data_IF_466269882668
#
_entry.id   IF_466269882668
#
_cell.length_a   1.000
_cell.length_b   1.000
_cell.length_c   1.000
_cell.angle_alpha   90.00
_cell.angle_beta   90.00
_cell.angle_gamma   90.00
#
_symmetry.space_group_name_H-M   'P 1'
#
loop_
_entity.id
_entity.type
_entity.pdbx_description
1 polymer ?
#
# COMPACT_ATOMS: atom_id res chain seq x y z
N UNK A 1 0.73 -18.73 -42.73
CA UNK A 1 1.23 -17.38 -42.82
C UNK A 1 0.97 -16.55 -41.83
N UNK A 2 -0.16 -15.53 -42.08
CA UNK A 2 -0.59 -14.70 -41.13
C UNK A 2 -1.18 -15.45 -40.01
N UNK A 3 -2.14 -16.11 -40.00
CA UNK A 3 -2.21 -16.57 -38.38
C UNK A 3 -1.35 -16.96 -37.02
N UNK A 4 0.46 -17.28 -38.08
CA UNK A 4 1.00 -17.96 -37.27
C UNK A 4 2.02 -17.04 -36.88
N UNK A 5 1.92 -15.41 -37.81
CA UNK A 5 2.66 -14.39 -37.25
C UNK A 5 1.27 -14.11 -36.47
N UNK A 6 0.20 -13.83 -36.36
CA UNK A 6 -0.55 -13.20 -35.11
C UNK A 6 -0.33 -14.24 -33.80
N UNK A 7 -0.40 -15.19 -33.84
CA UNK A 7 -0.36 -16.30 -32.53
C UNK A 7 1.15 -15.57 -31.90
N UNK A 8 2.23 -15.64 -33.04
CA UNK A 8 3.60 -15.33 -32.61
C UNK A 8 3.54 -13.66 -31.75
N UNK A 9 2.71 -12.45 -32.28
CA UNK A 9 3.22 -11.52 -31.82
C UNK A 9 2.28 -11.52 -30.35
N UNK A 10 1.10 -12.22 -30.18
CA UNK A 10 0.43 -12.88 -29.24
C UNK A 10 1.50 -13.25 -27.35
N UNK A 11 2.01 -14.24 -28.35
CA UNK A 11 3.47 -14.41 -27.48
C UNK A 11 4.07 -13.50 -27.10
N UNK A 12 4.90 -12.17 -27.53
CA UNK A 12 5.37 -11.64 -27.70
C UNK A 12 5.02 -10.88 -26.85
N UNK A 13 3.77 -10.25 -26.90
CA UNK A 13 3.02 -9.42 -25.68
C UNK A 13 2.82 -10.23 -24.70
N UNK A 14 2.69 -11.29 -24.50
CA UNK A 14 2.48 -11.80 -22.94
C UNK A 14 3.53 -12.36 -22.13
N UNK A 15 4.83 -12.57 -23.13
CA UNK A 15 6.36 -12.72 -22.48
C UNK A 15 6.98 -11.25 -22.12
N UNK A 16 6.45 -9.97 -22.89
CA UNK A 16 6.55 -9.07 -22.65
C UNK A 16 5.90 -8.04 -21.25
N UNK A 17 4.85 -8.37 -21.61
CA UNK A 17 4.01 -8.01 -20.11
C UNK A 17 4.06 -9.00 -18.68
N UNK A 18 4.64 -10.22 -19.19
CA UNK A 18 5.20 -10.86 -17.84
C UNK A 18 6.67 -10.34 -17.29
N UNK A 19 7.59 -10.12 -18.44
CA UNK A 19 9.14 -9.47 -18.08
C UNK A 19 8.35 -7.58 -16.91
N UNK A 20 8.10 -7.22 -17.49
CA UNK A 20 7.03 -5.65 -16.94
C UNK A 20 6.84 -6.30 -15.39
N UNK A 21 5.86 -7.03 -15.51
CA UNK A 21 5.56 -8.14 -13.98
C UNK A 21 6.77 -8.37 -12.88
N UNK A 22 7.67 -9.08 -13.86
CA UNK A 22 8.75 -9.31 -13.02
C UNK A 22 9.72 -8.54 -12.43
N UNK A 23 9.60 -7.51 -13.20
CA UNK A 23 10.66 -5.92 -12.81
C UNK A 23 9.75 -5.58 -11.86
N UNK A 24 8.83 -5.14 -12.23
CA UNK A 24 7.52 -3.95 -10.75
C UNK A 24 8.06 -5.29 -9.51
N UNK A 25 7.65 -6.48 -9.56
CA UNK A 25 7.88 -7.83 -8.60
C UNK A 25 9.32 -7.36 -7.99
N UNK A 26 10.13 -7.29 -8.38
CA UNK A 26 11.71 -7.06 -8.08
C UNK A 26 11.73 -5.88 -6.97
N UNK A 27 10.86 -4.65 -7.63
CA UNK A 27 10.82 -3.25 -7.07
C UNK A 27 10.37 -3.20 -5.71
N UNK A 28 9.08 -4.47 -5.30
CA UNK A 28 7.94 -4.33 -5.10
C UNK A 28 8.69 -5.34 -3.82
N UNK A 29 9.12 -6.20 -3.82
CA UNK A 29 10.05 -7.28 -3.01
C UNK A 29 11.46 -6.48 -2.50
N UNK A 30 11.92 -5.50 -3.23
CA UNK A 30 13.09 -4.63 -2.63
C UNK A 30 13.05 -4.03 -1.51
N UNK A 31 11.48 -3.45 -1.71
CA UNK A 31 10.51 -2.38 -0.46
C UNK A 31 10.47 -3.00 0.71
N UNK A 32 10.43 -4.30 0.91
CA UNK A 32 9.93 -4.66 1.64
C UNK A 32 11.36 -5.46 2.50
N UNK A 33 12.11 -6.41 2.01
CA UNK A 33 13.87 -6.49 2.20
C UNK A 33 14.64 -6.60 1.44
N UNK A 34 15.60 -5.33 1.80
CA UNK A 34 17.03 -4.98 0.94
C UNK A 34 17.85 -6.35 0.63
N UNK A 35 17.98 -7.09 2.15
CA UNK A 35 18.57 -8.27 2.41
C UNK A 35 20.26 -7.28 2.77
N UNK A 36 21.27 -8.11 1.44
CA UNK A 36 22.56 -7.50 1.88
C UNK A 36 23.27 -6.08 1.16
N UNK A 37 21.99 -5.60 0.36
CA UNK A 37 22.09 -4.50 -0.61
C UNK A 37 22.42 -3.11 0.50
N UNK A 38 21.45 -2.95 2.28
CA UNK A 38 22.48 -2.12 2.62
C UNK A 38 23.83 -1.83 3.14
N UNK A 39 24.78 -2.96 2.82
CA UNK A 39 26.19 -3.57 2.84
C UNK A 39 26.43 -2.88 1.64
N UNK A 40 25.99 -3.70 0.86
CA UNK A 40 26.80 -3.68 -0.75
C UNK A 40 25.59 -3.33 -2.05
N UNK A 41 25.76 -1.73 -2.14
CA UNK A 41 24.95 -1.09 -2.72
C UNK A 41 24.99 -1.85 -4.55
N UNK A 42 24.55 -3.16 -4.88
CA UNK A 42 24.97 -3.03 -6.40
C UNK A 42 23.21 -3.27 -6.44
N UNK A 43 23.38 -3.78 -8.32
CA UNK A 43 22.22 -4.11 -8.54
C UNK A 43 21.91 -5.27 -8.69
N UNK A 44 22.57 -6.48 -8.62
CA UNK A 44 22.13 -7.86 -8.37
C UNK A 44 21.85 -7.96 -6.95
N UNK A 45 22.17 -7.24 -6.17
CA UNK A 45 21.61 -7.58 -4.58
C UNK A 45 20.13 -6.73 -4.45
N UNK A 46 20.08 -5.83 -5.25
CA UNK A 46 18.96 -4.72 -5.28
C UNK A 46 17.44 -5.61 -5.63
N UNK A 47 18.03 -6.59 -7.00
CA UNK A 47 17.26 -6.67 -7.88
C UNK A 47 16.43 -8.46 -7.58
N UNK A 48 17.45 -9.00 -7.07
CA UNK A 48 17.47 -10.51 -6.58
C UNK A 48 17.41 -10.54 -5.06
N UNK A 49 16.42 -9.74 -4.56
CA UNK A 49 16.56 -9.64 -2.95
C UNK A 49 15.66 -11.30 -2.41
N UNK A 50 15.64 -11.33 -0.87
CA UNK A 50 15.59 -12.37 -0.60
C UNK A 50 13.68 -12.61 -0.87
N UNK A 51 13.02 -11.59 -1.17
CA UNK A 51 11.69 -11.78 -1.09
C UNK A 51 11.08 -11.92 -2.87
N UNK A 52 11.58 -11.70 -3.84
CA UNK A 52 11.60 -11.27 -5.00
C UNK A 52 11.16 -12.63 -5.81
N UNK A 53 12.30 -13.58 -5.52
CA UNK A 53 11.47 -14.98 -6.14
C UNK A 53 10.25 -15.89 -5.54
N UNK A 54 9.40 -15.32 -4.12
CA UNK A 54 9.03 -16.13 -3.44
C UNK A 54 7.56 -15.00 -3.91
N UNK A 55 7.67 -14.00 -4.10
CA UNK A 55 6.73 -13.07 -4.46
C UNK A 55 6.40 -12.83 -6.14
N UNK A 56 7.35 -13.61 -6.90
CA UNK A 56 7.32 -13.61 -8.25
C UNK A 56 6.69 -15.08 -8.47
N UNK A 57 6.53 -16.05 -7.98
CA UNK A 57 6.30 -17.30 -7.94
C UNK A 57 4.91 -17.37 -7.52
N UNK A 58 4.36 -16.55 -6.61
CA UNK A 58 3.02 -16.36 -5.91
C UNK A 58 2.50 -15.74 -7.60
N UNK A 59 2.73 -14.46 -7.92
CA UNK A 59 2.41 -13.36 -8.80
C UNK A 59 2.17 -14.08 -10.20
N UNK A 60 2.89 -14.85 -10.98
CA UNK A 60 2.72 -15.05 -11.81
C UNK A 60 1.71 -16.11 -12.49
N UNK A 61 1.58 -17.98 -10.85
CA UNK A 61 0.16 -17.96 -11.10
C UNK A 61 -0.56 -17.05 -10.85
N UNK A 62 -0.79 -16.65 -10.58
CA UNK A 62 -2.24 -15.72 -10.03
C UNK A 62 -2.75 -14.77 -10.76
N UNK A 63 -1.57 -14.30 -11.93
CA UNK A 63 -2.25 -13.59 -13.06
C UNK A 63 -2.04 -14.39 -14.27
N UNK A 64 -2.39 -15.94 -13.85
CA UNK A 64 -2.09 -16.93 -15.04
C UNK A 64 -3.75 -17.32 -14.95
N UNK A 65 -4.29 -16.85 -13.37
CA UNK A 65 -5.49 -18.16 -12.86
C UNK A 65 -6.47 -16.82 -13.34
N UNK A 66 -6.29 -15.41 -13.31
CA UNK A 66 -6.37 -14.35 -13.41
C UNK A 66 -7.39 -14.36 -14.83
N UNK A 67 -5.94 -13.96 -15.64
CA UNK A 67 -6.09 -14.13 -17.17
C UNK A 67 -7.27 -15.10 -17.84
N UNK A 68 -6.72 -16.54 -17.11
CA UNK A 68 -8.20 -17.37 -17.54
C UNK A 68 -9.37 -17.65 -17.02
N UNK A 69 -9.35 -16.82 -16.14
CA UNK A 69 -11.05 -16.82 -15.27
C UNK A 69 -11.66 -15.29 -15.81
N UNK A 70 -10.95 -14.31 -16.67
CA UNK A 70 -11.31 -13.48 -17.44
C UNK A 70 -12.14 -13.99 -18.77
N UNK A 71 -10.74 -15.08 -19.61
CA UNK A 71 -10.96 -15.54 -20.66
C UNK A 71 -12.21 -16.43 -20.38
N UNK A 72 -12.96 -17.10 -19.21
CA UNK A 72 -13.96 -17.96 -18.85
C UNK A 72 -15.15 -16.68 -18.86
N UNK A 73 -15.11 -16.03 -18.33
CA UNK A 73 -16.46 -15.38 -18.27
C UNK A 73 -16.69 -15.13 -19.52
N UNK A 74 -15.44 -13.98 -20.55
CA UNK A 74 -15.65 -13.19 -21.82
C UNK A 74 -16.55 -14.74 -22.68
N UNK A 75 -15.97 -15.91 -22.75
CA UNK A 75 -16.11 -16.87 -23.44
C UNK A 75 -18.08 -17.48 -23.23
N UNK A 76 -18.40 -17.44 -22.14
CA UNK A 76 -19.63 -17.88 -21.53
C UNK A 76 -20.46 -17.00 -21.75
N UNK A 77 -20.24 -15.07 -22.08
CA UNK A 77 -21.61 -14.42 -22.73
C UNK A 77 -21.10 -14.62 -24.18
N UNK A 78 -19.76 -14.81 -24.82
CA UNK A 78 -19.58 -14.28 -26.53
C UNK A 78 -20.03 -15.95 -27.18
N UNK A 79 -19.88 -16.88 -26.62
CA UNK A 79 -20.09 -18.37 -26.97
C UNK A 79 -21.44 -18.86 -27.39
N UNK A 80 -22.71 -17.48 -26.54
CA UNK A 80 -23.75 -18.38 -26.90
C UNK A 80 -24.38 -19.30 -27.23
N UNK A 81 -24.10 -18.76 -28.67
CA UNK A 81 -24.87 -18.77 -29.95
C UNK A 81 -23.76 -20.26 -30.86
N UNK A 82 -22.81 -20.66 -30.16
CA UNK A 82 -21.89 -21.91 -30.71
C UNK A 82 -21.34 -22.57 -29.56
N UNK A 83 -22.33 -23.74 -29.53
CA UNK A 83 -22.21 -24.71 -28.27
C UNK A 83 -21.33 -25.39 -28.46
N UNK A 84 -20.25 -26.11 -29.88
CA UNK A 84 -19.54 -26.90 -30.17
C UNK A 84 -17.57 -26.01 -29.51
N UNK A 85 -17.91 -24.63 -30.21
CA UNK A 85 -16.70 -23.95 -29.66
C UNK A 85 -16.78 -23.79 -28.58
N UNK A 86 -18.06 -23.31 -27.74
CA UNK A 86 -17.52 -23.16 -26.12
C UNK A 86 -17.49 -24.09 -25.21
N UNK A 87 -17.78 -25.32 -25.57
CA UNK A 87 -17.09 -26.43 -24.96
C UNK A 87 -15.82 -26.85 -25.24
N UNK A 88 -15.46 -26.98 -26.72
CA UNK A 88 -13.69 -26.96 -26.54
C UNK A 88 -13.00 -25.83 -25.82
N UNK A 89 -13.26 -24.36 -25.88
CA UNK A 89 -12.88 -23.49 -25.39
C UNK A 89 -12.90 -23.31 -24.00
N UNK A 90 -14.48 -23.56 -23.15
CA UNK A 90 -14.04 -23.65 -21.74
C UNK A 90 -13.86 -24.71 -20.68
N UNK A 91 -13.36 -26.07 -21.50
CA UNK A 91 -12.54 -26.99 -21.08
C UNK A 91 -11.00 -26.90 -21.41
N UNK A 92 -10.79 -26.12 -22.26
CA UNK A 92 -9.19 -25.97 -22.64
C UNK A 92 -8.95 -24.71 -21.30
N UNK A 93 -9.89 -23.79 -21.33
CA UNK A 93 -9.94 -22.47 -20.18
C UNK A 93 -9.41 -23.39 -18.56
N UNK A 94 -10.36 -24.24 -18.49
CA UNK A 94 -10.62 -24.95 -17.28
C UNK A 94 -9.61 -25.34 -16.98
N UNK A 95 -9.04 -26.21 -17.54
CA UNK A 95 -7.48 -26.91 -17.74
C UNK A 95 -6.22 -26.04 -17.14
N UNK A 96 -6.39 -24.79 -17.97
CA UNK A 96 -5.75 -23.38 -17.44
C UNK A 96 -5.83 -23.56 -16.04
N UNK A 97 -6.80 -22.95 -15.49
CA UNK A 97 -7.17 -22.18 -14.27
C UNK A 97 -6.60 -23.13 -13.30
N UNK A 98 -7.41 -24.56 -13.50
CA UNK A 98 -6.99 -25.67 -12.51
C UNK A 98 -5.62 -26.50 -12.51
N UNK A 99 -4.91 -25.82 -13.34
CA UNK A 99 -3.46 -26.38 -12.98
C UNK A 99 -2.55 -24.87 -12.57
N UNK A 100 -2.58 -23.44 -13.09
CA UNK A 100 -2.29 -22.49 -12.50
C UNK A 100 -2.94 -22.11 -11.39
N UNK A 101 -3.99 -22.31 -10.47
CA UNK A 101 -4.69 -22.11 -8.90
C UNK A 101 -4.34 -22.76 -8.62
N UNK A 102 -3.60 -24.24 -8.06
CA UNK A 102 -3.10 -24.61 -7.28
C UNK A 102 -1.24 -24.04 -7.07
N UNK A 103 -0.89 -24.06 -8.44
CA UNK A 103 0.22 -22.96 -8.18
C UNK A 103 -0.08 -21.44 -7.39
N UNK A 104 -0.77 -21.12 -7.81
CA UNK A 104 -1.13 -19.69 -6.99
C UNK A 104 -1.08 -19.45 -5.61
N UNK A 105 -2.19 -20.82 -4.73
CA UNK A 105 -2.10 -21.19 -3.49
C UNK A 105 -0.57 -21.64 -2.37
N UNK A 106 0.22 -22.52 -3.92
CA UNK A 106 0.99 -22.86 -3.11
C UNK A 106 2.61 -21.54 -3.25
N UNK A 107 2.50 -21.03 -4.28
CA UNK A 107 3.27 -19.70 -4.04
C UNK A 107 2.80 -18.90 -3.20
N UNK A 108 1.42 -18.76 -3.00
CA UNK A 108 0.87 -17.67 -1.85
C UNK A 108 1.63 -18.08 -0.55
N UNK A 109 1.51 -19.78 0.02
CA UNK A 109 1.81 -19.99 1.19
C UNK A 109 3.43 -20.06 1.35
N UNK A 110 4.35 -20.03 0.09
CA UNK A 110 5.65 -19.85 0.02
C UNK A 110 6.08 -18.08 0.49
N UNK A 111 5.56 -17.49 -0.32
CA UNK A 111 5.80 -15.88 -0.22
C UNK A 111 5.50 -15.46 1.46
N UNK A 112 3.89 -16.29 2.30
CA UNK A 112 3.50 -16.00 3.55
C UNK A 112 4.71 -16.36 4.40
N UNK A 113 5.21 -17.48 4.39
CA UNK A 113 6.71 -17.98 5.02
C UNK A 113 8.20 -17.14 5.05
N UNK A 114 8.03 -16.41 3.81
CA UNK A 114 9.07 -16.27 3.56
C UNK A 114 9.39 -14.11 4.08
N UNK A 115 8.19 -13.53 4.28
CA UNK A 115 7.87 -12.26 4.77
C UNK A 115 8.53 -12.56 6.51
N UNK A 116 9.84 -11.85 6.20
CA UNK A 116 10.07 -11.05 7.79
C UNK A 116 9.57 -11.32 8.96
N UNK A 117 9.38 -11.96 9.63
CA UNK A 117 9.21 -11.95 11.11
C UNK A 117 8.58 -10.33 11.85
N UNK A 118 9.93 -9.46 11.48
CA UNK A 118 9.75 -8.79 12.16
C UNK A 118 8.53 -7.67 11.50
N UNK A 119 8.26 -7.61 10.69
CA UNK A 119 7.07 -6.85 9.41
C UNK A 119 5.51 -7.81 10.41
N UNK A 120 5.61 -8.72 10.52
CA UNK A 120 4.03 -9.25 11.18
C UNK A 120 4.14 -8.74 12.39
N UNK A 121 4.14 -7.61 12.92
CA UNK A 121 3.86 -6.99 13.92
C UNK A 121 2.90 -5.88 13.90
N UNK A 122 3.23 -5.71 12.04
CA UNK A 122 2.13 -4.56 11.72
C UNK A 122 0.94 -4.87 10.59
N UNK A 123 0.73 -6.45 11.05
CA UNK A 123 -0.38 -7.08 10.56
C UNK A 123 -1.53 -6.69 10.89
N UNK A 124 -2.22 -6.39 12.34
CA UNK A 124 -2.81 -5.73 12.42
C UNK A 124 -3.34 -4.19 11.49
N UNK A 125 -2.33 -3.35 11.09
CA UNK A 125 -2.61 -2.60 10.79
C UNK A 125 -2.79 -2.35 9.19
N UNK A 126 -1.98 -3.10 9.08
CA UNK A 126 -2.21 -3.48 7.31
C UNK A 126 -3.72 -4.33 7.13
N UNK A 127 -4.06 -4.87 7.90
CA UNK A 127 -5.79 -5.75 7.67
C UNK A 127 -6.78 -4.22 7.79
N UNK A 128 -6.51 -3.14 8.37
CA UNK A 128 -8.05 -2.24 7.99
C UNK A 128 -8.05 -0.94 9.36
N UNK A 129 -6.73 -0.92 9.63
CA UNK A 129 -6.83 -0.39 10.69
C UNK A 129 -7.00 -1.26 12.35
N UNK A 130 -6.10 -0.58 13.63
CA UNK A 130 -6.41 -1.25 15.00
C UNK A 130 -7.81 -1.85 14.96
N UNK A 131 -8.79 -1.84 14.59
CA UNK A 131 -10.57 -1.99 15.03
C UNK A 131 -10.65 -3.25 13.81
N UNK A 132 -9.65 -3.49 13.18
CA UNK A 132 -9.68 -5.04 11.61
C UNK A 132 -9.01 -6.06 12.62
N UNK A 133 -8.59 -5.79 13.83
CA UNK A 133 -8.23 -7.26 13.82
C UNK A 133 -9.22 -7.94 14.13
N UNK A 134 -10.39 -7.69 14.62
CA UNK A 134 -11.42 -8.72 14.50
C UNK A 134 -12.07 -9.58 13.62
N UNK A 135 -11.42 -9.12 12.14
CA UNK A 135 -11.67 -9.92 11.10
C UNK A 135 -11.05 -10.92 10.56
N UNK A 136 -9.47 -11.18 11.03
CA UNK A 136 -8.70 -11.89 10.60
C UNK A 136 -9.57 -13.14 10.64
N UNK A 137 -10.19 -13.66 11.45
CA UNK A 137 -11.54 -15.02 10.54
C UNK A 137 -12.49 -14.64 9.19
N UNK A 138 -12.48 -13.43 9.53
CA UNK A 138 -13.60 -13.37 8.23
C UNK A 138 -12.35 -13.21 7.01
N UNK A 139 -11.27 -12.83 6.63
CA UNK A 139 -10.59 -12.49 6.13
C UNK A 139 -10.20 -14.10 5.06
N UNK A 140 -9.51 -14.80 6.11
CA UNK A 140 -9.67 -16.23 6.27
C UNK A 140 -10.79 -17.20 5.43
N UNK A 141 -11.93 -16.67 5.67
CA UNK A 141 -13.29 -17.44 5.20
C UNK A 141 -13.34 -17.01 3.37
N UNK A 142 -13.31 -15.53 3.42
CA UNK A 142 -13.17 -15.24 2.20
C UNK A 142 -12.27 -15.62 0.81
N UNK A 143 -10.85 -15.76 1.90
CA UNK A 143 -9.77 -16.15 0.67
C UNK A 143 -10.13 -17.97 0.57
N UNK A 144 -10.82 -18.08 1.84
CA UNK A 144 -11.35 -20.00 1.20
C UNK A 144 -12.59 -20.05 0.38
N UNK A 145 -13.35 -19.03 0.20
CA UNK A 145 -14.33 -19.03 -0.42
C UNK A 145 -14.35 -18.64 -1.61
N UNK A 146 -13.22 -17.52 -2.15
CA UNK A 146 -12.43 -17.44 -3.57
C UNK A 146 -11.82 -18.40 -4.22
N UNK A 147 -11.04 -19.00 -3.31
CA UNK A 147 -10.24 -20.14 -3.92
C UNK A 147 -11.62 -21.32 -4.21
N UNK A 148 -12.22 -21.54 -3.35
CA UNK A 148 -13.80 -22.72 -3.64
C UNK A 148 -14.51 -22.27 -4.78
N UNK A 149 -14.71 -20.72 -4.79
CA UNK A 149 -15.47 -20.29 -6.41
C UNK A 149 -14.88 -20.36 -7.32
N UNK A 150 -13.06 -20.09 -7.29
CA UNK A 150 -12.54 -20.66 -8.68
C UNK A 150 -12.14 -22.14 -9.19
N UNK A 151 -11.92 -22.45 -7.96
CA UNK A 151 -11.77 -24.18 -8.34
C UNK A 151 -13.55 -24.98 -8.95
N UNK A 152 -14.45 -24.31 -7.92
CA UNK A 152 -15.83 -24.45 -8.00
C UNK A 152 -16.06 -24.01 -9.77
N UNK A 153 -16.04 -23.28 -9.85
CA UNK A 153 -16.71 -22.70 -11.48
C UNK A 153 -15.38 -23.26 -12.18
N UNK A 154 -14.62 -23.40 -12.56
CA UNK A 154 -13.04 -23.99 -13.60
C UNK A 154 -13.65 -25.40 -13.38
N UNK A 155 -13.73 -26.43 -12.33
CA UNK A 155 -14.31 -27.71 -12.41
C UNK A 155 -15.77 -27.66 -13.04
N UNK A 156 -16.56 -26.99 -13.19
CA UNK A 156 -17.68 -26.78 -13.37
C UNK A 156 -17.84 -26.27 -14.88
N UNK A 157 -17.20 -25.33 -15.40
CA UNK A 157 -17.16 -25.03 -16.68
C UNK A 157 -16.32 -26.31 -17.58
N UNK A 158 -15.56 -27.59 -17.13
CA UNK A 158 -14.58 -28.43 -17.69
C UNK A 158 -16.07 -29.78 -18.01
N UNK A 159 -16.42 -29.92 -16.84
CA UNK A 159 -17.47 -30.94 -16.67
C UNK A 159 -18.74 -30.52 -17.39
N UNK A 160 -18.94 -29.75 -17.35
CA UNK A 160 -20.30 -29.31 -17.38
C UNK A 160 -20.44 -28.07 -18.51
N UNK A 161 -19.71 -27.76 -19.72
CA UNK A 161 -19.85 -26.16 -19.92
C UNK A 161 -20.79 -25.56 -20.50
N UNK A 162 -21.67 -26.80 -21.32
CA UNK A 162 -23.15 -25.89 -21.59
C UNK A 162 -23.66 -25.12 -20.09
N UNK A 163 -23.62 -25.44 -19.03
CA UNK A 163 -24.50 -25.03 -17.83
C UNK A 163 -23.97 -23.82 -17.03
N UNK A 164 -22.55 -23.86 -17.26
CA UNK A 164 -21.39 -23.22 -16.76
C UNK A 164 -22.36 -21.49 -16.69
N UNK A 165 -22.58 -21.00 -15.29
CA UNK A 165 -23.06 -19.65 -15.58
C UNK A 165 -22.65 -18.50 -15.63
N UNK A 166 -22.44 -17.69 -16.48
CA UNK A 166 -21.43 -16.19 -16.70
C UNK A 166 -21.48 -15.34 -15.57
N UNK A 167 -22.65 -15.00 -14.94
CA UNK A 167 -22.90 -14.37 -13.60
C UNK A 167 -21.79 -15.23 -12.53
N UNK A 168 -21.86 -15.88 -12.53
CA UNK A 168 -20.72 -16.42 -11.39
C UNK A 168 -19.39 -16.66 -11.67
N UNK A 169 -19.06 -16.77 -13.16
CA UNK A 169 -17.51 -16.56 -13.66
C UNK A 169 -17.20 -14.69 -13.15
N UNK A 170 -17.75 -13.91 -13.58
CA UNK A 170 -18.09 -12.52 -12.82
C UNK A 170 -17.24 -12.37 -11.16
N UNK A 171 -18.52 -13.14 -10.67
CA UNK A 171 -18.20 -12.75 -9.11
C UNK A 171 -16.91 -13.22 -8.89
N UNK A 172 -16.63 -14.51 -9.42
CA UNK A 172 -15.02 -14.89 -9.10
C UNK A 172 -13.96 -14.29 -9.20
N UNK A 173 -14.09 -12.65 -11.03
CA UNK A 173 -13.51 -12.24 -11.01
C UNK A 173 -13.37 -11.23 -10.06
N UNK A 174 -14.57 -10.38 -9.66
CA UNK A 174 -14.68 -9.19 -9.05
C UNK A 174 -13.74 -9.64 -6.94
N UNK A 175 -14.22 -10.95 -7.08
CA UNK A 175 -13.72 -11.43 -5.64
C UNK A 175 -12.06 -11.96 -6.09
N UNK A 176 -11.13 -12.18 -6.09
CA UNK A 176 -10.49 -12.69 -7.15
C UNK A 176 -9.13 -11.26 -7.08
N UNK A 177 -10.04 -10.35 -7.98
CA UNK A 177 -9.29 -8.83 -8.12
C UNK A 177 -9.44 -8.00 -6.72
N UNK A 178 -10.42 -7.88 -5.58
CA UNK A 178 -10.51 -7.44 -4.45
C UNK A 178 -9.55 -8.14 -3.78
N UNK A 179 -9.54 -9.41 -3.01
CA UNK A 179 -8.29 -10.40 -2.60
C UNK A 179 -6.85 -9.93 -3.32
N UNK A 180 -6.92 -9.47 -4.25
CA UNK A 180 -5.48 -9.06 -5.39
C UNK A 180 -5.30 -7.36 -4.60
N UNK A 181 -6.47 -6.65 -4.80
CA UNK A 181 -6.36 -5.21 -4.02
C UNK A 181 -5.99 -5.28 -2.71
N UNK A 182 -6.56 -5.90 -1.85
CA UNK A 182 -6.57 -5.97 -0.39
C UNK A 182 -5.24 -6.86 -0.30
N UNK A 183 -4.78 -7.61 -0.96
CA UNK A 183 -3.25 -8.16 -0.64
C UNK A 183 -2.22 -7.02 -1.00
N UNK A 184 -2.67 -5.98 -2.05
CA UNK A 184 -1.59 -5.15 -2.30
C UNK A 184 -1.66 -4.35 -1.27
N UNK A 185 -2.62 -4.01 -0.49
CA UNK A 185 -2.47 -2.99 0.91
C UNK A 185 -1.92 -3.60 1.67
N UNK A 186 -2.09 -5.34 2.29
CA UNK A 186 -1.43 -5.61 3.32
C UNK A 186 0.16 -5.55 3.10
N UNK A 187 0.27 -6.03 1.81
CA UNK A 187 2.11 -5.97 1.63
C UNK A 187 2.61 -4.30 1.76
N UNK A 188 1.95 -3.19 1.17
CA UNK A 188 2.49 -1.68 1.95
C UNK A 188 2.13 -1.48 3.05
N UNK A 189 1.22 -2.02 3.69
CA UNK A 189 1.41 -1.46 5.48
C UNK A 189 2.49 -2.33 6.06
N UNK A 190 2.27 -3.64 5.90
CA UNK A 190 2.83 -4.40 6.67
C UNK A 190 5.00 -4.02 6.73
N UNK A 191 5.15 -3.32 5.18
CA UNK A 191 6.48 -2.62 5.50
C UNK A 191 7.04 -1.65 6.36
N UNK A 192 5.84 -1.10 6.19
CA UNK A 192 5.96 0.09 7.23
C UNK A 192 6.51 0.09 8.74
N UNK A 193 7.37 0.96 9.28
CA UNK A 193 7.49 2.38 9.31
C UNK A 193 8.14 2.53 7.89
N UNK A 194 8.95 1.97 7.34
CA UNK A 194 9.68 2.19 5.69
C UNK A 194 9.60 2.33 4.81
N UNK A 195 9.75 2.81 3.39
CA UNK A 195 9.75 2.71 2.59
C UNK A 195 10.88 1.74 1.55
N UNK A 196 12.00 2.03 2.34
CA UNK A 196 12.85 0.94 1.71
C UNK A 196 13.16 0.48 3.14
N UNK A 197 13.70 -0.90 3.27
CA UNK A 197 13.82 -1.51 4.95
C UNK A 197 15.22 -1.08 5.29
N UNK A 198 15.16 -0.48 6.81
CA UNK A 198 16.54 -0.35 7.19
C UNK A 198 17.03 1.01 6.56
N UNK A 199 16.62 1.72 4.93
CA UNK A 199 17.27 2.38 4.47
C UNK A 199 16.49 3.87 4.48
N UNK A 200 15.12 3.83 4.41
CA UNK A 200 14.69 5.14 4.26
C UNK A 200 12.91 5.01 5.12
N UNK A 201 12.39 5.46 5.84
CA UNK A 201 11.37 5.88 6.38
C UNK A 201 10.18 6.45 5.78
N UNK A 202 9.08 6.09 5.89
CA UNK A 202 7.62 6.79 4.89
C UNK A 202 7.71 7.98 4.76
N UNK A 203 8.27 8.85 5.84
CA UNK A 203 8.42 10.01 5.23
C UNK A 203 9.57 10.55 4.36
N UNK A 204 10.17 9.50 4.14
CA UNK A 204 11.34 9.92 2.77
C UNK A 204 12.39 10.40 3.37
N UNK A 205 13.23 10.16 4.70
CA UNK A 205 14.01 10.63 5.18
C UNK A 205 14.79 9.20 5.69
N UNK A 206 16.54 9.29 5.25
CA UNK A 206 17.11 8.32 5.68
C UNK A 206 17.36 8.13 7.00
N UNK A 207 17.29 6.54 7.46
CA UNK A 207 17.49 6.01 8.66
C UNK A 207 18.89 7.02 9.20
N UNK A 208 19.96 7.30 8.43
CA UNK A 208 21.08 7.25 8.61
C UNK A 208 21.54 8.97 8.81
N UNK A 209 20.24 9.58 8.68
CA UNK A 209 20.34 11.44 8.60
C UNK A 209 20.20 11.36 10.21
N UNK A 210 18.95 10.89 10.34
CA UNK A 210 17.79 10.78 11.97
C UNK A 210 18.86 11.32 12.66
N UNK A 211 20.35 11.27 13.54
CA UNK A 211 21.01 12.05 14.19
C UNK A 211 21.53 13.54 13.72
N UNK A 212 21.72 13.33 12.37
CA UNK A 212 22.16 14.78 12.59
C UNK A 212 20.87 15.77 11.98
N UNK A 213 19.84 15.47 11.57
CA UNK A 213 18.40 16.21 11.94
C UNK A 213 17.88 16.16 13.34
N UNK A 214 18.36 15.23 14.01
CA UNK A 214 17.95 15.76 15.56
C UNK A 214 18.38 16.65 16.54
N UNK A 215 20.13 16.74 15.76
CA UNK A 215 21.15 17.65 16.08
C UNK A 215 20.88 18.80 15.75
N UNK A 216 20.51 19.49 14.48
CA UNK A 216 20.50 20.20 13.92
C UNK A 216 19.51 21.01 13.51
N UNK A 217 18.57 20.20 13.47
CA UNK A 217 17.14 20.28 12.95
C UNK A 217 16.87 20.28 11.67
N UNK A 218 15.32 19.50 11.18
CA UNK A 218 15.18 19.08 9.74
C UNK A 218 15.01 20.49 8.87
N UNK A 219 14.57 21.53 9.14
CA UNK A 219 14.47 22.78 8.84
C UNK A 219 15.45 23.19 7.72
N UNK A 220 16.79 23.15 8.57
CA UNK A 220 18.09 23.55 8.48
C UNK A 220 18.76 23.17 6.96
N UNK A 221 18.34 21.76 7.08
CA UNK A 221 18.60 20.87 6.00
C UNK A 221 17.60 20.87 5.08
N UNK A 222 16.68 21.30 5.14
CA UNK A 222 14.99 21.18 3.64
C UNK A 222 15.39 22.39 2.62
N UNK A 223 15.77 22.18 1.73
CA UNK A 223 15.81 23.01 0.59
C UNK A 223 14.54 23.92 0.52
N UNK A 224 13.58 23.70 0.45
CA UNK A 224 12.31 24.42 0.31
C UNK A 224 11.28 24.69 1.24
N UNK A 225 12.10 25.59 2.39
CA UNK A 225 11.51 26.23 3.26
C UNK A 225 11.67 27.61 3.15
N UNK A 226 10.55 28.31 3.77
CA UNK A 226 11.02 29.68 4.35
C UNK A 226 11.70 29.84 5.44
N UNK A 227 11.58 28.98 6.41
CA UNK A 227 12.02 29.00 7.53
C UNK A 227 13.27 28.06 7.60
N UNK A 228 14.69 28.66 7.93
CA UNK A 228 15.47 27.64 8.01
C UNK A 228 16.06 27.45 9.69
N UNK A 229 15.41 27.95 11.18
CA UNK A 229 15.48 28.06 12.07
C UNK A 229 14.04 28.73 12.68
N UNK A 230 13.94 28.14 13.59
CA UNK A 230 12.67 27.97 14.52
C UNK A 230 13.07 29.54 15.62
N UNK A 231 12.75 30.33 15.54
CA UNK A 231 12.57 31.52 16.48
C UNK A 231 11.33 31.77 17.40
N UNK A 232 11.11 32.54 18.01
CA UNK A 232 9.65 33.03 18.92
C UNK A 232 8.57 33.78 17.50
N UNK A 233 9.09 34.57 17.15
CA UNK A 233 8.66 35.27 15.86
C UNK A 233 7.57 34.34 14.39
N UNK A 234 8.57 33.27 14.65
CA UNK A 234 7.97 32.11 12.93
C UNK A 234 7.58 31.11 13.79
N UNK A 235 7.70 30.97 15.28
CA UNK A 235 6.75 29.70 15.80
C UNK A 235 5.78 28.86 14.95
N UNK A 236 4.91 29.44 14.23
CA UNK A 236 4.00 28.50 13.84
C UNK A 236 3.73 28.35 12.31
N UNK A 237 4.83 29.17 11.43
CA UNK A 237 4.73 29.37 10.48
C UNK A 237 6.07 28.15 10.12
N UNK A 238 6.96 27.89 11.57
CA UNK A 238 8.06 26.79 11.24
C UNK A 238 7.77 25.64 11.28
N UNK A 239 6.67 25.55 12.74
CA UNK A 239 5.80 24.27 12.94
C UNK A 239 4.73 23.81 11.72
N UNK A 240 4.61 24.50 10.67
CA UNK A 240 3.65 24.26 9.58
C UNK A 240 4.92 23.65 8.79
N UNK A 241 6.38 24.04 8.38
CA UNK A 241 7.09 23.54 7.45
C UNK A 241 7.61 21.79 8.25
N UNK A 242 7.71 21.99 9.62
CA UNK A 242 7.92 20.90 9.98
C UNK A 242 6.90 20.07 9.73
N UNK A 243 5.32 20.25 10.00
CA UNK A 243 4.57 19.55 9.62
C UNK A 243 4.28 18.67 8.06
N UNK A 244 4.77 19.84 7.25
CA UNK A 244 5.21 19.35 5.76
C UNK A 244 6.46 18.41 5.61
N UNK A 245 7.29 18.62 5.98
CA UNK A 245 8.71 17.81 5.91
C UNK A 245 8.05 16.73 6.30
N UNK A 246 8.04 16.76 7.47
CA UNK A 246 8.13 14.82 8.13
C UNK A 246 6.64 14.38 8.44
N UNK A 247 5.47 14.76 8.72
CA UNK A 247 3.70 14.24 8.60
C UNK A 247 3.33 14.41 7.52
N UNK A 248 3.11 15.32 6.78
CA UNK A 248 2.42 15.64 5.77
C UNK A 248 2.35 14.45 4.30
N UNK A 249 3.43 13.44 4.47
CA UNK A 249 3.55 12.15 4.06
C UNK A 249 2.59 11.00 3.99
N UNK A 250 2.07 10.85 5.22
CA UNK A 250 1.05 9.97 6.16
C UNK A 250 0.20 10.90 6.23
N UNK A 251 -0.17 12.20 6.93
CA UNK A 251 -1.18 12.76 7.63
C UNK A 251 -1.82 14.07 6.94
N UNK A 252 -2.68 14.51 6.58
CA UNK A 252 -3.63 15.46 6.19
C UNK A 252 -3.71 16.27 7.87
N UNK A 253 -3.93 17.36 7.73
CA UNK A 253 -3.64 18.41 8.73
C UNK A 253 -5.46 17.75 9.22
N UNK A 254 -6.27 18.61 8.52
CA UNK A 254 -7.81 18.10 8.72
C UNK A 254 -8.43 17.55 7.65
N UNK A 255 -8.10 16.90 6.66
CA UNK A 255 -8.11 16.44 5.19
C UNK A 255 -8.95 15.10 5.59
N UNK A 256 -9.53 14.72 4.35
CA UNK A 256 -10.43 13.39 4.53
C UNK A 256 -9.49 12.12 4.90
N UNK A 257 -8.06 12.22 4.53
CA UNK A 257 -7.40 11.22 5.10
C UNK A 257 -6.75 11.35 6.11
N UNK A 258 -6.83 10.43 6.99
CA UNK A 258 -5.85 9.98 7.63
C UNK A 258 -5.22 11.40 8.73
N UNK A 259 -6.41 12.57 9.00
CA UNK A 259 -6.88 13.88 9.70
C UNK A 259 -5.36 13.78 10.98
N UNK A 260 -4.52 14.33 10.75
CA UNK A 260 -4.09 14.59 12.11
C UNK A 260 -4.66 15.09 13.50
N UNK A 261 -5.70 16.28 13.57
CA UNK A 261 -6.35 16.47 14.19
C UNK A 261 -7.28 15.71 14.99
N UNK A 262 -8.23 14.64 13.92
CA UNK A 262 -8.59 13.67 14.25
C UNK A 262 -8.18 12.52 15.14
N UNK A 263 -7.16 12.09 14.56
CA UNK A 263 -6.29 11.50 15.58
C UNK A 263 -5.90 11.60 17.14
N UNK A 264 -5.84 13.21 17.17
CA UNK A 264 -5.24 13.49 18.60
C UNK A 264 -6.64 13.51 19.06
N UNK A 265 -7.69 14.24 18.59
CA UNK A 265 -8.93 14.37 19.16
C UNK A 265 -9.40 13.06 19.66
N UNK A 266 -8.98 11.84 18.95
CA UNK A 266 -9.59 10.54 19.45
C UNK A 266 -8.72 9.79 20.20
N UNK A 267 -7.26 10.47 20.70
CA UNK A 267 -6.58 10.14 21.58
C UNK A 267 -6.88 10.98 22.91
N UNK A 268 -6.86 12.06 22.92
CA UNK A 268 -7.06 13.09 24.17
C UNK A 268 -8.31 13.72 24.14
N UNK A 269 -9.18 13.69 23.17
CA UNK A 269 -10.83 14.47 23.38
C UNK A 269 -10.69 15.86 22.56
N UNK A 270 -11.70 16.59 22.98
CA UNK A 270 -12.24 17.64 22.10
C UNK A 270 -11.42 19.05 22.90
N UNK A 271 -11.29 18.71 24.44
CA UNK A 271 -10.25 19.89 25.31
C UNK A 271 -9.51 19.95 24.06
N UNK A 272 -8.91 22.07 24.83
CA UNK A 272 -7.79 22.21 24.83
C UNK A 272 -6.32 21.56 24.82
N UNK A 273 -5.90 20.68 23.87
CA UNK A 273 -4.35 19.73 24.16
C UNK A 273 -3.21 20.53 24.89
N UNK A 274 -2.45 20.25 25.34
CA UNK A 274 -1.90 20.19 26.25
C UNK A 274 -0.48 19.90 25.62
N UNK A 275 0.92 21.29 25.57
CA UNK A 275 2.15 21.36 24.94
C UNK A 275 2.84 19.77 25.08
N UNK A 276 2.75 19.46 26.75
CA UNK A 276 3.67 18.25 27.50
C UNK A 276 3.20 16.79 26.52
N UNK A 277 1.64 16.87 26.45
CA UNK A 277 0.99 15.72 26.09
C UNK A 277 1.10 15.56 24.80
N UNK A 278 1.42 16.61 23.67
CA UNK A 278 1.51 16.06 22.28
C UNK A 278 3.24 16.04 22.39
N UNK A 279 4.07 16.57 22.83
CA UNK A 279 5.61 16.24 22.59
C UNK A 279 5.88 14.87 23.06
N UNK A 280 5.38 14.76 24.32
CA UNK A 280 5.25 13.19 24.76
C UNK A 280 4.82 11.94 23.83
N UNK A 281 3.77 11.99 23.28
CA UNK A 281 3.29 11.03 22.05
C UNK A 281 4.21 11.50 20.80
N UNK A 282 4.05 12.51 20.10
CA UNK A 282 5.03 13.11 19.01
C UNK A 282 6.82 11.96 19.17
N UNK A 283 8.01 12.29 20.25
CA UNK A 283 8.59 11.52 20.69
C UNK A 283 8.71 10.33 20.75
N UNK A 284 7.39 9.34 21.41
CA UNK A 284 7.59 8.28 21.27
C UNK A 284 6.21 7.55 19.90
N UNK A 285 6.22 8.01 19.38
CA UNK A 285 5.03 7.37 18.32
C UNK A 285 4.81 6.33 17.58
N UNK A 286 6.77 6.23 17.04
CA UNK A 286 6.82 4.75 16.63
C UNK A 286 7.30 3.79 17.39
N UNK A 287 7.18 4.43 18.94
CA UNK A 287 6.73 2.95 20.14
C UNK A 287 5.08 2.62 20.08
N UNK A 288 4.62 3.62 19.96
CA UNK A 288 3.41 3.66 20.53
C UNK A 288 2.47 2.69 18.97
N UNK A 289 3.07 3.24 17.91
CA UNK A 289 2.40 2.60 16.39
C UNK A 289 3.65 2.12 16.07
N UNK A 290 4.16 1.19 16.04
CA UNK A 290 4.73 0.39 14.84
C UNK A 290 5.12 1.17 13.47
N UNK A 291 4.03 1.31 12.98
CA UNK A 291 4.04 1.86 11.51
C UNK A 291 4.62 3.32 11.28
N UNK A 292 4.50 4.42 12.23
CA UNK A 292 4.79 5.68 12.45
C UNK A 292 6.70 5.80 12.82
N UNK A 293 6.76 6.42 11.41
CA UNK A 293 8.35 6.69 12.36
C UNK A 293 8.50 7.60 13.37
N UNK A 294 10.22 7.31 13.73
CA UNK A 294 10.52 8.40 15.12
C UNK A 294 10.23 9.57 14.56
N UNK A 295 10.56 10.95 15.54
CA UNK A 295 10.49 12.26 14.54
C UNK A 295 11.51 12.62 14.70
N UNK A 296 12.33 12.90 13.49
CA UNK A 296 13.38 13.52 12.77
C UNK A 296 14.19 14.69 13.64
N UNK A 297 12.95 15.54 14.25
CA UNK A 297 13.80 17.05 14.34
C UNK A 297 14.55 17.07 15.58
N UNK A 298 14.54 18.35 15.73
CA UNK A 298 15.42 18.61 17.29
C UNK A 298 13.51 19.15 18.10
N UNK A 299 14.08 19.37 19.11
CA UNK A 299 13.76 19.84 20.68
C UNK A 299 12.54 20.76 20.20
N UNK A 300 13.50 21.83 19.86
CA UNK A 300 12.62 23.42 19.65
C UNK A 300 11.69 23.44 18.32
N UNK A 301 12.35 21.95 17.39
CA UNK A 301 11.12 21.98 15.89
C UNK A 301 9.94 21.21 16.51
N UNK A 302 10.13 20.19 17.47
CA UNK A 302 9.03 19.91 18.25
C UNK A 302 8.22 20.70 19.04
N UNK A 303 8.37 21.76 19.51
CA UNK A 303 7.63 22.73 19.80
C UNK A 303 6.58 23.27 19.19
N UNK A 304 7.73 24.15 17.92
CA UNK A 304 6.79 24.28 16.96
C UNK A 304 5.87 23.68 15.72
N UNK A 305 5.85 22.66 15.94
CA UNK A 305 5.26 21.48 15.67
C UNK A 305 4.57 21.67 16.85
N UNK A 306 3.87 21.54 17.74
CA UNK A 306 2.92 21.35 18.77
C UNK A 306 2.73 22.48 18.96
N UNK A 307 2.91 23.56 18.33
CA UNK A 307 1.98 24.84 18.64
C UNK A 307 1.75 24.92 17.02
N UNK A 308 1.84 24.70 15.63
CA UNK A 308 0.88 24.68 14.61
C UNK A 308 0.02 23.32 14.97
N UNK A 309 -0.07 22.39 15.41
CA UNK A 309 -0.77 21.06 15.99
C UNK A 309 -1.89 21.57 16.53
N UNK A 310 -2.03 22.46 17.91
CA UNK A 310 -2.83 22.87 18.72
C UNK A 310 -3.42 24.02 18.07
N UNK A 311 -2.51 24.94 17.02
CA UNK A 311 -3.54 26.06 16.36
C UNK A 311 -4.70 25.56 15.19
N UNK A 312 -3.69 24.15 14.78
CA UNK A 312 -4.99 23.22 13.89
C UNK A 312 -6.10 23.10 14.59
N UNK A 313 -6.35 22.90 15.88
CA UNK A 313 -7.54 22.32 16.45
C UNK A 313 -8.41 23.88 16.66
N UNK A 314 -7.94 24.82 16.71
CA UNK A 314 -9.42 25.87 16.75
C UNK A 314 -9.49 26.58 15.07
N UNK A 315 -8.41 25.93 14.53
CA UNK A 315 -8.14 27.06 13.11
C UNK A 315 -7.67 26.07 12.06
N UNK A 316 -8.44 24.82 11.94
CA UNK A 316 -8.48 24.18 10.88
C UNK A 316 -8.08 24.00 9.46
N UNK A 317 -6.63 24.44 9.49
CA UNK A 317 -6.00 24.59 7.93
C UNK A 317 -6.12 23.47 7.02
N UNK A 318 -6.28 23.26 5.81
CA UNK A 318 -5.82 22.42 4.97
C UNK A 318 -3.98 22.66 4.50
N UNK A 319 -3.44 21.63 4.17
CA UNK A 319 -1.97 22.67 3.89
C UNK A 319 -1.98 21.97 2.34
N UNK A 320 -2.01 22.35 1.22
CA UNK A 320 -1.79 22.23 0.00
C UNK A 320 -0.87 21.22 -0.16
N UNK A 321 -1.21 20.32 -0.80
CA UNK A 321 -0.28 19.48 -1.36
C UNK A 321 -0.34 18.25 -0.37
N UNK A 322 -0.55 18.27 0.58
CA UNK A 322 -0.74 16.78 1.80
C UNK A 322 -1.91 16.44 0.82
N UNK A 323 -2.33 14.72 1.43
CA UNK A 323 -3.36 14.16 0.52
C UNK A 323 -4.59 14.58 0.94
N UNK A 324 -5.01 15.43 0.08
CA UNK A 324 -6.06 15.90 0.50
C UNK A 324 -7.35 15.29 -0.18
N UNK A 325 -7.34 13.71 -0.30
CA UNK A 325 -8.21 12.76 -1.19
C UNK A 325 -8.31 13.29 -2.67
N UNK A 326 -9.00 12.52 -2.91
CA UNK A 326 -9.85 12.59 -4.40
C UNK A 326 -10.92 14.12 -4.68
N UNK A 327 -10.56 15.06 -3.97
CA UNK A 327 -10.91 16.20 -4.38
C UNK A 327 -12.48 16.18 -4.23
N UNK A 328 -13.22 15.30 -3.54
CA UNK A 328 -14.45 15.25 -3.39
C UNK A 328 -14.86 16.10 -2.31
N UNK A 329 -13.80 16.38 -1.39
CA UNK A 329 -14.05 17.46 -0.14
C UNK A 329 -12.90 18.47 0.00
N UNK A 330 -13.11 19.13 -1.12
CA UNK A 330 -12.27 20.51 -0.91
C UNK A 330 -12.59 21.08 0.57
N UNK A 331 -11.46 21.44 1.78
CA UNK A 331 -11.65 22.14 2.26
C UNK A 331 -11.57 23.64 2.00
N UNK A 332 -12.79 24.19 2.85
CA UNK A 332 -13.20 25.66 2.24
C UNK A 332 -11.61 26.50 2.50
N UNK A 333 -11.16 26.95 1.62
CA UNK A 333 -9.98 27.94 1.91
C UNK A 333 -10.53 28.85 3.01
N UNK A 334 -10.22 29.26 3.94
CA UNK A 334 -10.34 30.52 5.17
C UNK A 334 -9.48 31.29 4.81
N UNK A 335 -10.11 32.40 5.12
CA UNK A 335 -9.54 33.49 4.70
C UNK A 335 -7.88 33.64 5.17
N UNK A 336 -7.38 34.78 4.45
CA UNK A 336 -6.36 35.00 4.79
C UNK A 336 -5.97 35.49 6.09
N UNK A 337 -4.83 35.43 6.81
CA UNK A 337 -4.49 35.61 8.54
C UNK A 337 -4.45 36.85 8.48
N UNK A 338 -5.17 37.83 8.81
CA UNK A 338 -5.05 39.09 9.07
C UNK A 338 -3.37 39.64 9.79
N UNK A 339 -2.99 40.66 8.43
CA UNK A 339 -1.69 40.65 8.82
C UNK A 339 -1.73 41.64 10.15
N UNK A 340 -1.16 41.08 11.30
CA UNK A 340 -1.07 42.13 12.48
C UNK A 340 -0.53 43.43 11.96
N UNK A 341 -1.08 44.77 12.35
CA UNK A 341 -0.22 46.01 12.08
C UNK A 341 -0.08 46.07 13.70
#
# INVERSE_FOLDING_TARGET
LQKFKHVKYGLFLSFFSWITMAIIVSILSFMMDTGNWNNDRTFLYGFLNPVYLPQLFFRTPLAMTMGGMIAMFLTLIYTRKDLEFRKVALRSISKWVLIWGPLAAAGAMLYYYMIPKSLVGNLPVAMGTLEFQNWYSQIVVIVIVAIGLVIGMANWSYFRPQTAPAWLAGVSILLVVGLMGHFERLREFIRKPYVIGEYMYSNGLRVEDYPLLQRDGVLKHANFVANKEVTDANMLEAGRDVFILTCSRCHTTNGAVNPMTGKFTDMFGTKPWETAQLKGYIKNMHSARYFMPPFPGNDRELDALCAYIKELQTNPQPVSGAQDGLGFNKPKPSQPVAAVR
#
